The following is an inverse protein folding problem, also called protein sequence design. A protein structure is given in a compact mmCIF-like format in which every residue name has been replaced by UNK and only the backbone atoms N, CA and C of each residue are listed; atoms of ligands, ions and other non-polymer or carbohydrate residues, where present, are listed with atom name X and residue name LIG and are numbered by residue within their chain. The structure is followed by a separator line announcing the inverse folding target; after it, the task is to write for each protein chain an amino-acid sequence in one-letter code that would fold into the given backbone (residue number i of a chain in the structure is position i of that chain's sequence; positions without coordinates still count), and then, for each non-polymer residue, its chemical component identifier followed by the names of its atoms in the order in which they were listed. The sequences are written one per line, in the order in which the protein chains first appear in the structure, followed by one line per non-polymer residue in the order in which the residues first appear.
data_IF_165089978607
#
_entry.id   IF_165089978607
#
_cell.length_a   1.000
_cell.length_b   1.000
_cell.length_c   1.000
_cell.angle_alpha   90.00
_cell.angle_beta   90.00
_cell.angle_gamma   90.00
#
_symmetry.space_group_name_H-M   'P 1'
#
loop_
_entity.id
_entity.type
_entity.pdbx_description
1 polymer ?
#
# COMPACT_ATOMS: atom_id res chain seq x y z
N UNK A 1 22.99 12.81 -1.94
CA UNK A 1 21.91 13.37 -1.10
C UNK A 1 22.14 13.16 -0.26
N UNK A 2 21.23 13.88 0.96
CA UNK A 2 21.04 13.59 2.25
C UNK A 2 19.50 13.81 2.77
N UNK A 3 18.42 13.02 3.26
CA UNK A 3 17.32 13.48 3.48
C UNK A 3 17.03 13.16 4.52
N UNK A 4 16.13 13.67 5.56
CA UNK A 4 15.40 14.01 6.26
C UNK A 4 14.24 13.00 6.77
N UNK A 5 14.17 11.94 7.90
CA UNK A 5 13.07 11.16 7.94
C UNK A 5 12.55 11.50 10.18
N UNK A 6 11.46 10.80 10.19
CA UNK A 6 10.85 10.95 11.14
C UNK A 6 11.41 10.00 11.63
N UNK A 7 11.86 9.91 12.82
CA UNK A 7 12.26 8.36 14.01
C UNK A 7 10.74 8.33 14.60
N UNK A 8 9.65 8.88 14.36
CA UNK A 8 9.03 8.73 15.49
C UNK A 8 8.43 7.10 15.56
N UNK A 9 8.12 6.10 16.17
CA UNK A 9 7.91 4.85 16.90
C UNK A 9 9.48 3.82 16.20
N UNK A 10 10.44 4.58 15.96
CA UNK A 10 11.25 3.83 15.37
C UNK A 10 11.90 2.85 16.26
N UNK A 11 12.07 3.40 17.78
CA UNK A 11 12.48 2.80 19.21
C UNK A 11 11.38 1.77 19.53
N UNK A 12 10.12 2.61 19.25
CA UNK A 12 8.79 1.22 19.91
C UNK A 12 8.82 -0.09 18.77
N UNK A 13 9.12 0.21 17.30
CA UNK A 13 9.65 -0.66 16.76
C UNK A 13 11.06 -1.49 17.18
N UNK A 14 11.95 -1.21 17.74
CA UNK A 14 13.01 -1.45 17.87
C UNK A 14 13.09 -2.90 18.78
N UNK A 15 11.93 -2.33 20.07
CA UNK A 15 11.97 -3.21 20.88
C UNK A 15 10.83 -4.25 20.65
N UNK A 16 10.57 -4.02 19.85
CA UNK A 16 9.06 -5.21 19.34
C UNK A 16 9.29 -6.35 19.25
N UNK A 17 8.57 -7.35 19.51
CA UNK A 17 8.49 -9.01 19.30
C UNK A 17 8.57 -8.77 17.62
N UNK A 18 8.01 -8.17 16.65
CA UNK A 18 8.16 -8.68 15.69
C UNK A 18 9.74 -8.00 14.41
N UNK A 19 10.39 -6.97 15.28
CA UNK A 19 11.90 -6.61 15.10
C UNK A 19 12.12 -7.60 15.65
N UNK A 20 12.16 -8.30 16.37
CA UNK A 20 13.26 -9.21 17.16
C UNK A 20 12.83 -10.77 16.53
N UNK A 21 12.03 -11.09 15.48
CA UNK A 21 11.77 -12.09 14.54
C UNK A 21 12.67 -11.65 13.68
N UNK A 22 12.36 -10.40 12.65
CA UNK A 22 13.13 -9.88 11.83
C UNK A 22 13.92 -9.41 11.75
N UNK A 23 15.00 -9.37 12.53
CA UNK A 23 16.52 -9.32 13.02
C UNK A 23 16.70 -9.89 14.68
N UNK A 24 16.83 -10.83 14.23
CA UNK A 24 17.55 -11.68 15.77
C UNK A 24 18.55 -11.24 16.29
N UNK A 25 19.76 -11.22 15.19
CA UNK A 25 20.94 -11.07 15.71
C UNK A 25 21.68 -10.08 15.26
N UNK A 26 20.29 -8.76 15.34
CA UNK A 26 20.58 -6.95 15.35
C UNK A 26 20.51 -7.20 17.12
N UNK A 27 21.29 -5.89 17.80
CA UNK A 27 20.86 -4.95 19.03
C UNK A 27 19.93 -4.31 18.93
N UNK A 28 19.38 -4.22 19.44
CA UNK A 28 17.94 -3.12 19.55
C UNK A 28 18.08 -1.97 18.81
N UNK A 29 19.72 -1.37 19.56
CA UNK A 29 19.97 0.00 19.03
C UNK A 29 20.07 0.39 17.47
N UNK A 30 20.70 -0.87 16.92
CA UNK A 30 21.05 -1.07 14.96
C UNK A 30 19.60 -1.21 14.59
N UNK A 31 18.44 -1.72 15.49
CA UNK A 31 17.04 -2.39 14.49
C UNK A 31 16.18 -0.76 14.25
N UNK A 32 16.18 0.30 15.22
CA UNK A 32 16.10 1.43 15.03
C UNK A 32 16.64 2.20 13.81
N UNK A 33 17.72 2.41 13.79
CA UNK A 33 18.45 2.67 12.66
C UNK A 33 17.80 2.18 11.47
N UNK A 34 17.70 1.03 10.96
CA UNK A 34 17.20 0.19 9.57
C UNK A 34 16.06 0.90 9.89
N UNK A 35 15.08 0.66 10.87
CA UNK A 35 13.53 1.46 10.55
C UNK A 35 13.61 2.76 9.64
N UNK A 36 14.15 3.52 10.30
CA UNK A 36 14.31 4.68 9.52
C UNK A 36 14.98 4.54 8.28
N UNK A 37 16.04 3.55 7.57
CA UNK A 37 16.35 3.53 6.45
C UNK A 37 15.39 3.09 5.43
N UNK A 38 14.72 2.06 6.00
CA UNK A 38 13.65 1.56 5.37
C UNK A 38 12.75 2.78 5.17
N UNK A 39 12.19 3.34 6.01
CA UNK A 39 10.99 4.19 6.40
C UNK A 39 11.48 5.14 4.53
N UNK A 40 12.32 5.72 4.56
CA UNK A 40 12.71 6.46 3.70
C UNK A 40 12.73 5.99 1.98
N UNK A 41 12.98 4.48 2.29
CA UNK A 41 12.32 3.52 0.94
C UNK A 41 11.17 3.67 0.55
N UNK A 42 10.38 3.28 1.42
CA UNK A 42 8.73 3.13 1.36
C UNK A 42 8.38 3.54 2.84
N UNK A 43 7.46 4.27 3.71
CA UNK A 43 7.41 4.72 4.96
C UNK A 43 5.88 4.23 4.85
N UNK A 44 5.28 3.50 3.96
CA UNK A 44 4.39 2.50 4.43
C UNK A 44 4.62 1.42 4.41
N UNK A 45 5.30 1.06 4.18
CA UNK A 45 5.63 -0.57 4.31
C UNK A 45 6.40 -0.56 5.83
N UNK A 46 7.33 0.55 6.13
CA UNK A 46 7.42 0.19 7.09
C UNK A 46 7.12 0.90 8.57
N UNK A 47 6.11 1.64 8.35
CA UNK A 47 5.53 2.51 9.08
C UNK A 47 3.95 1.76 9.62
N UNK A 48 3.48 0.46 9.01
CA UNK A 48 2.40 -0.17 9.61
C UNK A 48 3.16 -1.25 9.97
N UNK A 49 4.77 -1.48 10.24
CA UNK A 49 5.26 -2.53 11.31
C UNK A 49 4.81 -1.91 12.69
N UNK A 50 4.41 -0.55 13.18
CA UNK A 50 4.64 -0.27 14.21
C UNK A 50 2.76 -0.04 15.02
N UNK A 51 2.68 -0.16 16.12
CA UNK A 51 1.38 0.16 16.69
C UNK A 51 0.98 1.42 16.31
N UNK A 52 0.06 2.12 15.41
CA UNK A 52 -0.37 3.17 14.92
C UNK A 52 -0.31 4.93 16.24
N UNK A 53 -0.42 4.09 17.41
CA UNK A 53 -1.19 5.23 18.49
C UNK A 53 0.13 4.84 18.93
N UNK A 54 1.31 4.65 18.36
CA UNK A 54 2.82 4.57 19.16
C UNK A 54 3.85 5.40 18.20
N UNK A 55 3.20 5.85 17.15
CA UNK A 55 3.95 6.59 15.55
C UNK A 55 4.20 7.96 16.35
N UNK A 56 3.68 8.56 17.10
CA UNK A 56 4.06 9.85 18.30
C UNK A 56 3.35 10.50 17.13
N UNK A 57 1.81 10.99 16.64
CA UNK A 57 1.37 11.66 16.00
C UNK A 57 0.64 13.31 16.75
N UNK A 58 1.18 13.62 17.87
CA UNK A 58 0.56 14.70 18.04
C UNK A 58 1.23 14.74 19.66
N UNK A 59 1.26 16.03 20.23
CA UNK A 59 1.99 15.99 21.69
C UNK A 59 1.00 15.75 22.81
N UNK A 60 -0.10 15.75 22.40
CA UNK A 60 -0.90 15.67 23.93
C UNK A 60 -2.09 14.11 23.13
N UNK A 61 -1.60 13.15 22.67
CA UNK A 61 -1.64 12.12 21.93
C UNK A 61 -2.07 10.93 23.46
N UNK A 62 -1.21 11.33 24.41
CA UNK A 62 -1.64 10.48 26.03
C UNK A 62 -2.58 10.75 26.84
N UNK A 63 -3.19 12.09 26.34
CA UNK A 63 -4.00 12.39 27.59
C UNK A 63 -5.47 12.59 26.04
N UNK A 64 -5.58 12.01 24.93
CA UNK A 64 -7.32 11.63 24.71
C UNK A 64 -7.79 10.47 24.84
N UNK A 65 -8.65 10.18 24.72
CA UNK A 65 -9.20 8.44 24.88
C UNK A 65 -8.87 7.56 24.03
N UNK A 66 -8.24 7.02 24.21
CA UNK A 66 -6.83 5.94 23.64
C UNK A 66 -7.73 4.92 23.01
N UNK A 67 -8.69 4.59 23.33
CA UNK A 67 -9.62 3.70 22.67
C UNK A 67 -10.29 4.29 21.37
N UNK A 68 -10.73 5.34 21.06
CA UNK A 68 -10.67 6.33 19.91
C UNK A 68 -10.26 6.03 19.47
N UNK A 69 -8.77 6.75 19.76
CA UNK A 69 -7.56 7.09 18.96
C UNK A 69 -6.76 5.95 17.99
N UNK A 70 -6.56 4.73 19.15
CA UNK A 70 -6.18 3.46 18.30
C UNK A 70 -7.46 3.00 16.97
N UNK A 71 -8.98 3.29 16.86
CA UNK A 71 -9.53 3.07 16.35
C UNK A 71 -9.31 3.83 14.82
N UNK A 72 -9.14 5.21 15.66
CA UNK A 72 -9.44 5.85 14.02
C UNK A 72 -8.06 5.81 13.52
N UNK A 73 -6.96 5.90 14.57
CA UNK A 73 -5.65 5.44 13.89
C UNK A 73 -5.46 4.50 12.68
N UNK A 74 -6.15 3.13 13.24
CA UNK A 74 -6.47 1.68 12.34
C UNK A 74 -7.04 2.21 11.27
N UNK A 75 -8.12 2.88 11.23
CA UNK A 75 -9.22 3.49 10.23
C UNK A 75 -8.06 4.02 9.06
N UNK A 76 -6.80 5.01 9.28
CA UNK A 76 -6.50 5.89 8.30
C UNK A 76 -5.47 4.90 7.60
N UNK A 77 -4.41 4.04 8.76
CA UNK A 77 -3.49 3.24 8.01
C UNK A 77 -4.39 1.69 7.20
N UNK A 78 -5.65 2.11 7.62
CA UNK A 78 -6.07 0.65 6.78
C UNK A 78 -6.67 1.21 5.21
N UNK A 79 -7.26 2.62 5.43
CA UNK A 79 -7.08 3.39 3.84
C UNK A 79 -6.40 4.05 3.28
N UNK A 80 -4.75 4.31 4.11
CA UNK A 80 -4.05 4.35 3.38
C UNK A 80 -3.42 3.27 2.60
N UNK A 81 -3.21 1.60 3.54
CA UNK A 81 -2.56 0.54 2.59
C UNK A 81 -3.66 0.59 1.55
N UNK A 82 -5.13 0.04 1.78
CA UNK A 82 -5.92 -0.28 0.92
C UNK A 82 -6.21 1.16 -0.41
N UNK A 83 -5.82 1.97 -0.42
CA UNK A 83 -5.55 3.20 -1.28
C UNK A 83 -4.24 2.61 -2.26
N UNK A 84 -3.17 2.63 -2.06
CA UNK A 84 -2.25 2.50 -2.26
C UNK A 84 -1.97 0.96 -2.90
N UNK A 85 -2.51 -0.20 -2.13
CA UNK A 85 -2.89 -1.27 -2.71
C UNK A 85 -1.09 -2.20 -2.08
N UNK A 86 -1.67 -3.68 -2.11
CA UNK A 86 -0.37 -4.24 -1.61
C UNK A 86 0.39 -5.59 -2.74
N UNK A 87 1.58 -5.47 -2.84
CA UNK A 87 2.52 -6.21 -3.40
C UNK A 87 2.44 -7.92 -2.89
N UNK A 88 1.44 -8.61 -3.44
CA UNK A 88 0.94 -10.09 -2.76
C UNK A 88 2.20 -10.73 -2.49
N UNK A 89 2.99 -10.57 -3.21
CA UNK A 89 4.33 -11.83 -3.28
C UNK A 89 5.37 -11.08 -2.85
N UNK A 90 5.25 -9.48 -2.65
CA UNK A 90 6.24 -9.14 -1.24
C UNK A 90 6.14 -8.52 -0.32
N UNK A 91 5.21 -8.63 -0.10
CA UNK A 91 4.36 -7.71 1.30
C UNK A 91 4.73 -8.18 2.03
N UNK A 92 5.03 -7.75 3.55
CA UNK A 92 4.76 -8.14 4.82
C UNK A 92 3.80 -8.66 5.81
N UNK A 93 3.83 -9.54 6.73
CA UNK A 93 2.85 -9.88 7.47
C UNK A 93 1.89 -8.95 8.04
N UNK A 94 2.84 -7.88 8.94
CA UNK A 94 2.31 -7.02 9.05
C UNK A 94 1.31 -5.43 8.13
N UNK A 95 2.14 -5.39 6.75
CA UNK A 95 1.04 -4.77 5.84
C UNK A 95 -0.34 -5.52 5.18
N UNK A 96 0.13 -7.41 5.12
CA UNK A 96 -0.57 -7.86 4.78
C UNK A 96 -1.94 -7.50 5.59
N UNK A 97 -1.66 -7.54 7.23
CA UNK A 97 -2.86 -7.69 7.98
C UNK A 97 -3.62 -6.27 8.03
N UNK A 98 -3.34 -5.50 6.90
CA UNK A 98 -4.18 -4.08 6.67
C UNK A 98 -4.73 -3.59 5.83
N UNK A 99 -4.90 -5.16 4.63
CA UNK A 99 -5.56 -5.34 3.52
C UNK A 99 -6.27 -5.44 4.16
N UNK A 100 -7.82 -4.98 3.75
CA UNK A 100 -9.64 -5.29 3.28
C UNK A 100 -10.05 -6.22 3.65
N UNK A 101 -10.68 -7.14 4.71
CA UNK A 101 -10.95 -8.58 4.70
C UNK A 101 -10.05 -9.52 5.18
N UNK A 102 -7.98 -9.12 5.26
CA UNK A 102 -7.89 -9.59 5.69
C UNK A 102 -7.53 -9.57 7.74
N UNK A 103 -7.21 -10.70 8.13
CA UNK A 103 -6.71 -10.62 9.43
C UNK A 103 -5.30 -10.77 9.44
N UNK A 104 -4.45 -10.80 10.86
CA UNK A 104 -3.04 -11.49 10.95
C UNK A 104 -2.97 -12.60 10.64
N UNK A 105 -3.94 -13.61 11.49
CA UNK A 105 -4.09 -14.90 11.23
C UNK A 105 -3.85 -15.63 9.60
N UNK A 106 -4.82 -14.65 8.52
CA UNK A 106 -4.89 -15.03 7.16
C UNK A 106 -3.46 -14.56 6.61
N UNK A 107 -3.18 -13.54 6.88
CA UNK A 107 -1.53 -13.01 6.33
C UNK A 107 -0.79 -13.31 6.76
N UNK A 108 -0.47 -14.39 7.96
CA UNK A 108 0.25 -14.77 8.25
C UNK A 108 0.14 -16.74 7.41
N UNK A 109 -0.94 -16.90 6.99
CA UNK A 109 -1.34 -18.05 6.46
C UNK A 109 -0.85 -17.41 4.80
N UNK A 110 -1.22 -16.55 3.94
CA UNK A 110 -0.51 -16.06 2.87
C UNK A 110 0.65 -16.17 2.85
N UNK A 111 2.05 -15.89 3.38
CA UNK A 111 3.00 -15.39 3.78
C UNK A 111 3.87 -17.22 3.65
N UNK A 112 3.31 -17.79 4.35
CA UNK A 112 3.54 -19.35 4.42
C UNK A 112 3.42 -20.32 3.41
N UNK A 113 2.20 -19.83 2.71
CA UNK A 113 1.64 -20.25 1.36
C UNK A 113 2.59 -20.31 0.36
N UNK A 114 3.04 -18.88 0.03
CA UNK A 114 4.05 -18.37 -0.86
C UNK A 114 5.42 -18.60 -0.93
N UNK A 115 5.68 -18.93 0.78
CA UNK A 115 7.28 -19.38 1.19
C UNK A 115 7.56 -21.12 0.88
N UNK A 116 5.92 -22.01 0.85
CA UNK A 116 5.94 -23.05 0.61
C UNK A 116 5.78 -23.57 -0.99
N UNK A 117 4.90 -22.71 -1.47
CA UNK A 117 4.63 -23.09 -2.68
C UNK A 117 5.37 -22.05 -3.91
N UNK A 118 5.84 -21.29 -3.59
CA UNK A 118 6.74 -19.95 -4.27
C UNK A 118 5.23 -19.15 -4.70
N UNK A 119 5.96 -17.65 -5.67
CA UNK A 119 4.87 -16.76 -5.95
C UNK A 119 3.58 -17.35 -6.26
N UNK A 120 2.35 -16.35 -6.05
CA UNK A 120 1.03 -16.57 -6.44
C UNK A 120 1.25 -15.99 -7.71
N UNK A 121 0.94 -16.46 -8.99
CA UNK A 121 0.73 -16.57 -9.97
C UNK A 121 -0.38 -15.84 -10.72
N UNK A 122 -1.61 -15.88 -9.90
CA UNK A 122 -2.74 -14.91 -10.27
C UNK A 122 -3.81 -14.77 -8.73
N UNK A 123 -4.23 -14.04 -8.84
CA UNK A 123 -5.19 -13.68 -7.60
C UNK A 123 -6.27 -14.94 -7.22
N UNK A 124 -6.41 -15.87 -8.37
CA UNK A 124 -7.18 -17.10 -7.75
C UNK A 124 -6.83 -18.44 -6.84
N UNK A 125 -5.04 -17.65 -6.91
CA UNK A 125 -4.61 -18.76 -5.98
C UNK A 125 -4.27 -19.07 -4.76
N UNK A 126 -5.07 -16.98 -4.07
CA UNK A 126 -5.55 -16.94 -2.88
C UNK A 126 -6.56 -17.69 -2.11
N UNK A 127 -7.31 -18.41 -3.32
CA UNK A 127 -8.29 -19.19 -2.76
C UNK A 127 -7.98 -20.73 -2.66
N UNK A 128 -6.43 -21.23 -2.67
CA UNK A 128 -5.50 -22.38 -1.69
C UNK A 128 -5.27 -21.83 -0.92
N UNK A 129 -5.23 -20.44 -0.19
CA UNK A 129 -4.32 -20.35 1.28
C UNK A 129 -5.93 -20.77 2.52
N UNK A 130 -5.04 -21.40 3.07
CA UNK A 130 -6.26 -21.89 4.25
C UNK A 130 -6.43 -20.62 5.73
N UNK A 131 -7.94 -20.87 5.15
CA UNK A 131 -8.24 -20.08 6.17
C UNK A 131 -8.80 -18.51 5.34
N UNK A 132 -8.10 -18.55 3.98
CA UNK A 132 -8.98 -17.37 3.44
C UNK A 132 -10.17 -18.22 2.39
N UNK A 133 -11.66 -17.83 2.51
CA UNK A 133 -12.71 -18.24 2.34
C UNK A 133 -13.26 -17.15 0.92
N UNK A 134 -14.25 -17.84 0.23
CA UNK A 134 -14.56 -16.68 -0.76
C UNK A 134 -15.43 -15.50 -0.86
N UNK A 135 -15.70 -15.02 0.66
CA UNK A 135 -15.97 -13.70 1.51
C UNK A 135 -14.26 -13.02 1.41
N UNK A 136 -13.70 -13.47 1.99
CA UNK A 136 -12.17 -12.58 2.18
C UNK A 136 -11.48 -12.61 1.48
N UNK A 137 -11.27 -13.10 0.40
CA UNK A 137 -11.53 -13.43 -1.31
C UNK A 137 -12.17 -12.11 -1.69
N UNK A 138 -13.49 -11.66 -1.73
CA UNK A 138 -14.12 -10.98 -2.21
C UNK A 138 -13.76 -9.55 -1.79
N UNK A 139 -13.43 -9.22 -0.51
CA UNK A 139 -13.06 -7.99 0.19
C UNK A 139 -11.85 -7.63 -0.34
N UNK A 140 -10.50 -9.05 -0.33
CA UNK A 140 -8.98 -8.25 -0.17
C UNK A 140 -8.70 -8.21 -1.49
N UNK A 141 -9.45 -9.02 -2.60
CA UNK A 141 -8.40 -9.55 -3.67
C UNK A 141 -8.18 -8.38 -4.71
N UNK A 142 -9.52 -6.85 -4.70
CA UNK A 142 -8.90 -5.89 -5.24
C UNK A 142 -8.08 -5.00 -5.00
N UNK A 143 -7.43 -4.78 -3.70
CA UNK A 143 -6.36 -4.19 -3.09
C UNK A 143 -4.68 -4.99 -3.02
N UNK A 144 -4.94 -6.46 -3.97
CA UNK A 144 -4.01 -7.27 -3.60
C UNK A 144 -3.11 -7.31 -5.21
N UNK A 145 -1.79 -7.16 -5.39
CA UNK A 145 -1.68 -7.39 -6.88
C UNK A 145 -0.46 -7.76 -7.53
N UNK A 146 -0.28 -8.28 -8.09
CA UNK A 146 0.72 -9.48 -8.36
C UNK A 146 1.06 -9.03 -9.76
N UNK A 147 2.95 -8.39 -9.57
CA UNK A 147 3.51 -7.93 -10.95
C UNK A 147 3.96 -9.41 -11.60
N UNK A 148 4.25 -9.53 -12.67
CA UNK A 148 4.38 -10.51 -13.52
C UNK A 148 3.59 -11.83 -13.11
N UNK A 149 2.34 -11.91 -13.16
CA UNK A 149 0.97 -12.99 -12.77
C UNK A 149 0.84 -13.21 -13.93
N UNK A 150 0.26 -14.21 -14.20
CA UNK A 150 -0.24 -14.70 -15.64
C UNK A 150 -1.28 -14.33 -16.22
N UNK A 151 -2.01 -13.28 -15.24
CA UNK A 151 -3.03 -12.30 -15.50
C UNK A 151 -2.85 -10.99 -15.55
N UNK A 152 -2.61 -10.06 -17.02
CA UNK A 152 -2.29 -8.95 -16.78
C UNK A 152 -3.01 -8.12 -15.77
N UNK A 153 -4.36 -8.51 -15.27
CA UNK A 153 -5.39 -7.58 -14.51
C UNK A 153 -5.23 -7.87 -13.09
N UNK A 154 -4.42 -8.73 -12.94
CA UNK A 154 -3.81 -8.88 -11.44
C UNK A 154 -2.79 -7.83 -10.53
N UNK A 155 -2.21 -7.06 -11.78
CA UNK A 155 -1.36 -5.68 -11.13
C UNK A 155 -2.38 -5.01 -11.12
N UNK A 156 -3.59 -4.64 -11.59
CA UNK A 156 -4.34 -3.50 -11.41
C UNK A 156 -5.44 -3.27 -10.16
N UNK A 157 -5.99 -2.29 -10.24
CA UNK A 157 -7.14 -2.10 -8.86
C UNK A 157 -8.56 -3.03 -9.76
N UNK A 158 -8.44 -3.28 -10.65
CA UNK A 158 -9.82 -3.96 -10.99
C UNK A 158 -9.36 -5.12 -10.38
N UNK A 159 -10.94 -5.20 -9.56
CA UNK A 159 -11.43 -6.52 -9.06
C UNK A 159 -11.80 -7.54 -9.63
N UNK A 160 -11.53 -8.86 -9.17
CA UNK A 160 -11.51 -10.06 -9.92
C UNK A 160 -12.98 -10.12 -10.66
N UNK A 161 -14.13 -9.49 -9.83
CA UNK A 161 -15.74 -9.84 -10.03
C UNK A 161 -15.97 -9.02 -11.24
N UNK A 162 -15.06 -8.12 -11.81
CA UNK A 162 -15.81 -7.19 -12.57
C UNK A 162 -14.44 -8.02 -14.08
N UNK A 163 -14.29 -8.75 -14.17
CA UNK A 163 -13.29 -9.48 -15.29
C UNK A 163 -14.33 -9.72 -16.33
N UNK A 164 -15.74 -10.47 -16.33
CA UNK A 164 -16.63 -10.60 -17.63
C UNK A 164 -16.68 -9.11 -17.98
N UNK A 165 -16.80 -7.41 -17.50
CA UNK A 165 -16.83 -6.50 -17.97
C UNK A 165 -15.44 -6.36 -18.99
N UNK A 166 -14.51 -6.66 -18.30
CA UNK A 166 -13.37 -6.51 -19.16
C UNK A 166 -13.30 -7.52 -20.35
N UNK A 167 -13.82 -8.83 -20.45
CA UNK A 167 -13.75 -9.68 -21.76
C UNK A 167 -14.79 -8.92 -22.42
N UNK A 168 -15.80 -8.16 -22.39
CA UNK A 168 -16.56 -7.52 -23.29
C UNK A 168 -15.94 -6.77 -23.90
N UNK A 169 -14.87 -5.59 -23.16
CA UNK A 169 -14.15 -4.68 -23.59
C UNK A 169 -13.33 -5.17 -24.97
N UNK A 170 -12.74 -6.60 -24.59
CA UNK A 170 -11.96 -7.07 -25.06
C UNK A 170 -12.84 -7.81 -26.26
N UNK A 171 -14.14 -8.04 -26.30
CA UNK A 171 -14.66 -8.69 -27.48
C UNK A 171 -15.30 -7.77 -28.53
N UNK A 172 -15.26 -6.07 -27.86
CA UNK A 172 -15.80 -4.97 -28.66
C UNK A 172 -14.70 -4.45 -29.17
N UNK A 173 -13.63 -4.34 -28.96
CA UNK A 173 -12.08 -3.92 -29.28
C UNK A 173 -11.51 -4.78 -30.51
N UNK A 174 -11.58 -6.03 -29.89
CA UNK A 174 -10.94 -7.30 -30.83
C UNK A 174 -9.31 -7.40 -30.61
N UNK A 175 -9.06 -6.83 -29.45
CA UNK A 175 -7.63 -6.66 -28.70
C UNK A 175 -7.71 -7.39 -27.67
N UNK A 176 -6.48 -7.81 -27.29
CA UNK A 176 -6.18 -8.81 -25.93
C UNK A 176 -5.76 -7.55 -24.90
N UNK A 177 -6.43 -7.87 -23.53
CA UNK A 177 -6.18 -6.99 -22.53
C UNK A 177 -4.55 -6.31 -22.47
N UNK A 178 -3.91 -6.99 -22.73
CA UNK A 178 -2.21 -6.18 -22.42
C UNK A 178 -2.19 -5.58 -23.50
N UNK A 179 -2.61 -5.43 -24.56
CA UNK A 179 -2.97 -3.99 -26.16
C UNK A 179 -3.89 -3.45 -25.61
N UNK A 180 -4.55 -3.15 -24.46
CA UNK A 180 -5.63 -2.30 -24.13
C UNK A 180 -5.04 -1.39 -22.92
N UNK A 181 -4.35 -2.17 -22.23
CA UNK A 181 -3.89 -1.73 -20.86
C UNK A 181 -2.73 -0.45 -21.12
N UNK A 182 -2.71 0.74 -20.60
CA UNK A 182 -1.70 1.56 -20.62
C UNK A 182 -2.63 2.43 -22.40
N UNK A 183 -3.61 1.96 -22.68
CA UNK A 183 -3.77 3.09 -23.76
C UNK A 183 -5.19 3.70 -23.43
N UNK A 184 -4.61 5.25 -22.95
CA UNK A 184 -5.64 6.22 -22.94
C UNK A 184 -6.51 6.64 -24.21
N UNK A 185 -5.75 7.05 -25.31
CA UNK A 185 -6.15 7.39 -26.47
C UNK A 185 -7.14 6.54 -26.79
N UNK A 186 -7.51 4.91 -26.73
CA UNK A 186 -8.42 3.81 -27.38
C UNK A 186 -9.32 3.99 -26.44
N UNK A 187 -8.88 3.91 -24.91
CA UNK A 187 -9.90 3.49 -23.67
C UNK A 187 -11.03 5.03 -23.92
N UNK A 188 -10.62 5.98 -24.27
CA UNK A 188 -11.40 7.49 -24.45
C UNK A 188 -12.53 7.52 -25.76
N UNK A 189 -11.80 6.96 -26.61
CA UNK A 189 -12.88 6.59 -27.91
C UNK A 189 -13.98 5.26 -27.38
N UNK A 190 -14.17 4.55 -26.21
CA UNK A 190 -15.35 3.72 -25.71
C UNK A 190 -16.21 4.48 -25.10
N UNK A 191 -17.25 4.01 -25.15
CA UNK A 191 -18.60 4.86 -24.23
C UNK A 191 -18.94 3.98 -23.00
N UNK A 192 -18.63 4.10 -21.72
CA UNK A 192 -18.74 3.54 -20.75
C UNK A 192 -19.72 2.93 -20.61
N UNK A 193 -20.98 3.61 -20.90
CA UNK A 193 -22.10 3.04 -20.69
C UNK A 193 -22.27 1.70 -21.63
N UNK A 194 -21.79 1.34 -22.69
CA UNK A 194 -22.02 0.54 -23.58
C UNK A 194 -21.49 -1.26 -22.78
N UNK A 195 -20.90 -0.94 -21.33
CA UNK A 195 -20.37 -1.68 -20.43
C UNK A 195 -21.09 -2.10 -19.33
N UNK A 196 -21.61 -1.71 -19.23
CA UNK A 196 -23.08 -1.16 -18.07
C UNK A 196 -23.82 -2.33 -17.73
N UNK A 197 -24.33 -2.67 -16.98
CA UNK A 197 -25.31 -3.76 -16.82
C UNK A 197 -25.75 -3.50 -15.26
N UNK A 198 -27.17 -4.48 -14.80
CA UNK A 198 -27.85 -4.41 -14.04
C UNK A 198 -26.95 -4.88 -12.75
N UNK A 199 -25.54 -5.49 -12.63
CA UNK A 199 -24.65 -6.03 -11.54
C UNK A 199 -23.99 -4.56 -11.19
N UNK A 200 -23.17 -4.20 -12.58
CA UNK A 200 -22.14 -3.12 -12.75
C UNK A 200 -22.20 -1.68 -13.08
N UNK A 201 -22.92 -0.96 -12.56
CA UNK A 201 -22.98 0.20 -12.85
C UNK A 201 -22.28 1.13 -13.73
N UNK A 202 -22.62 2.61 -14.17
CA UNK A 202 -21.46 3.24 -15.42
C UNK A 202 -20.39 3.62 -14.38
N UNK A 203 -20.43 3.39 -13.25
CA UNK A 203 -19.65 4.63 -11.92
C UNK A 203 -18.23 3.21 -12.02
N UNK A 204 -18.45 1.78 -11.81
CA UNK A 204 -17.91 1.18 -11.87
C UNK A 204 -16.61 1.11 -13.27
N UNK A 205 -17.68 0.68 -14.19
CA UNK A 205 -16.81 0.88 -15.39
C UNK A 205 -15.98 1.87 -15.90
N UNK A 206 -16.08 3.41 -15.41
CA UNK A 206 -15.47 4.64 -15.60
C UNK A 206 -14.10 3.85 -14.66
N UNK A 207 -14.41 3.39 -13.40
CA UNK A 207 -13.28 3.10 -12.47
C UNK A 207 -12.18 2.04 -13.35
N UNK A 208 -12.85 1.18 -13.68
CA UNK A 208 -12.28 -0.24 -14.47
C UNK A 208 -11.13 0.81 -15.70
N UNK A 209 -12.01 1.63 -16.32
CA UNK A 209 -11.23 2.48 -17.47
C UNK A 209 -9.98 3.55 -16.86
N UNK A 210 -10.30 3.69 -15.70
CA UNK A 210 -9.03 4.69 -15.20
C UNK A 210 -8.30 3.50 -14.96
N UNK A 211 -8.25 2.56 -14.35
CA UNK A 211 -7.35 1.26 -14.04
C UNK A 211 -6.53 0.75 -14.69
N UNK A 212 -7.46 0.61 -16.45
CA UNK A 212 -6.90 0.38 -17.32
C UNK A 212 -5.74 1.01 -18.18
N UNK A 213 -6.56 2.40 -17.66
CA UNK A 213 -5.72 3.96 -18.59
C UNK A 213 -4.36 3.68 -17.63
N UNK A 214 -4.11 3.45 -16.46
CA UNK A 214 -2.96 3.63 -15.40
C UNK A 214 -2.61 2.32 -14.72
N UNK A 215 -2.78 0.99 -15.22
CA UNK A 215 -2.24 -0.16 -14.71
C UNK A 215 -1.61 -0.13 -13.03
N UNK A 216 -2.44 -0.10 -12.20
CA UNK A 216 -1.34 -0.54 -10.88
C UNK A 216 -0.65 1.16 -10.13
N UNK A 217 -1.13 2.24 -11.01
CA UNK A 217 -0.96 3.26 -10.81
C UNK A 217 -0.67 3.37 -8.94
N UNK A 218 0.39 4.13 -8.68
CA UNK A 218 0.55 4.82 -7.04
C UNK A 218 0.06 5.33 -6.91
N UNK A 219 -1.07 6.30 -5.98
CA UNK A 219 -1.57 7.18 -5.79
C UNK A 219 -0.74 8.28 -4.86
N UNK A 220 0.18 7.88 -4.20
CA UNK A 220 1.29 8.59 -3.45
C UNK A 220 2.13 9.74 -4.62
N UNK A 221 2.58 10.70 -3.92
CA UNK A 221 3.27 11.74 -4.75
C UNK A 221 4.52 11.16 -5.05
N UNK A 222 5.25 11.77 -6.58
CA UNK A 222 6.52 11.24 -6.46
C UNK A 222 7.48 11.69 -5.33
N UNK A 223 8.38 10.35 -5.04
CA UNK A 223 9.29 10.98 -3.63
C UNK A 223 10.24 11.87 -4.37
N UNK A 224 9.68 13.34 -3.33
CA UNK A 224 10.64 14.29 -3.68
C UNK A 224 11.98 14.19 -2.51
N UNK A 225 12.91 14.90 -2.53
CA UNK A 225 14.11 14.23 -1.58
C UNK A 225 14.02 15.78 -0.88
N UNK A 226 14.00 15.91 0.18
CA UNK A 226 13.51 17.81 0.88
C UNK A 226 14.98 17.76 0.76
N UNK A 227 15.18 19.04 -0.11
CA UNK A 227 16.75 19.35 -0.20
C UNK A 227 16.88 19.99 0.75
N UNK A 228 18.11 19.47 1.86
CA UNK A 228 18.33 20.14 2.75
C UNK A 228 19.34 21.46 2.10
N UNK A 229 19.19 22.27 2.54
CA UNK A 229 19.92 23.92 1.70
C UNK A 229 21.74 23.71 2.10
N UNK A 230 22.60 23.74 1.59
CA UNK A 230 24.11 22.98 1.61
C UNK A 230 24.58 24.50 2.11
N UNK A 231 24.84 23.63 3.66
CA UNK A 231 25.68 24.55 4.43
C UNK A 231 24.97 25.12 5.57
N UNK A 232 23.52 24.33 5.78
CA UNK A 232 22.38 24.99 7.13
C UNK A 232 22.13 23.38 7.78
N UNK A 233 22.95 23.31 8.71
CA UNK A 233 23.07 22.46 9.53
C UNK A 233 22.84 22.26 10.78
N UNK A 234 23.00 23.52 11.66
CA UNK A 234 22.79 24.01 12.87
C UNK A 234 22.00 25.15 13.10
N UNK A 235 21.83 25.62 14.28
CA UNK A 235 20.98 26.85 14.43
C UNK A 235 21.71 27.83 13.63
N UNK A 236 23.41 28.07 14.32
CA UNK A 236 24.41 29.00 13.99
C UNK A 236 24.07 29.28 12.39
N UNK A 237 23.84 28.74 11.67
CA UNK A 237 23.98 28.24 10.25
C UNK A 237 22.76 29.26 10.02
N UNK A 238 21.85 29.64 10.56
CA UNK A 238 20.66 30.50 10.05
C UNK A 238 21.02 32.20 9.90
N UNK A 239 20.39 32.81 8.70
CA UNK A 239 20.51 34.10 8.52
C UNK A 239 19.10 34.45 8.29
N UNK A 240 19.14 35.84 8.69
CA UNK A 240 17.71 36.99 8.67
C UNK A 240 17.90 36.81 7.31
N UNK A 241 16.30 36.52 6.50
CA UNK A 241 16.20 36.12 5.10
C UNK A 241 16.59 35.20 4.41
N UNK A 242 16.38 33.97 4.99
CA UNK A 242 16.86 32.59 4.50
C UNK A 242 15.38 32.16 4.14
N UNK A 243 15.23 31.70 2.63
CA UNK A 243 14.06 30.71 2.19
C UNK A 243 14.78 29.43 2.44
N UNK A 244 13.79 29.04 3.58
CA UNK A 244 13.51 27.44 4.14
C UNK A 244 12.86 26.46 3.52
N UNK A 245 12.74 25.49 3.54
CA UNK A 245 12.04 24.46 3.20
C UNK A 245 11.84 22.94 4.29
N UNK A 246 10.90 23.34 5.43
CA UNK A 246 10.49 22.64 6.55
C UNK A 246 9.08 22.09 6.41
N UNK A 247 8.98 21.33 7.32
CA UNK A 247 7.81 19.93 7.43
C UNK A 247 7.64 21.18 8.86
N UNK A 248 6.38 20.92 8.37
CA UNK A 248 5.52 21.62 10.19
C UNK A 248 5.20 20.24 10.91
N UNK A 249 5.93 19.84 12.33
CA UNK A 249 5.64 19.07 13.21
C UNK A 249 4.18 18.83 14.11
N UNK A 250 3.97 20.13 13.99
CA UNK A 250 2.81 20.35 14.58
C UNK A 250 1.90 21.53 14.74
N UNK A 251 0.36 20.97 14.57
CA UNK A 251 -0.40 22.70 14.35
C UNK A 251 -1.10 22.80 15.85
#
# INVERSE_FOLDING_TARGET
DKGVVSEAGASVYSASEYASQEMPDVDVSLRGAASIARRLQDPLAELVKIDPKSIGVGQYQHDVNQSELARTLDTVVEDCVNSVGVDLNTASVPLLSRVSGLSGTVAKAVVRWREAHGAFASRQDLMKVSGLGAKTFEQSAGFLRIRGGSNPLDMTGVHPETYPVIEQIIAKTGKPVAEIMGRADMLKTLRPELFANEKFGVITVKDIFTELEKPGRDPRPYFKVARVNDGVDDIKDLKEGMVLEGTVSNV
#
